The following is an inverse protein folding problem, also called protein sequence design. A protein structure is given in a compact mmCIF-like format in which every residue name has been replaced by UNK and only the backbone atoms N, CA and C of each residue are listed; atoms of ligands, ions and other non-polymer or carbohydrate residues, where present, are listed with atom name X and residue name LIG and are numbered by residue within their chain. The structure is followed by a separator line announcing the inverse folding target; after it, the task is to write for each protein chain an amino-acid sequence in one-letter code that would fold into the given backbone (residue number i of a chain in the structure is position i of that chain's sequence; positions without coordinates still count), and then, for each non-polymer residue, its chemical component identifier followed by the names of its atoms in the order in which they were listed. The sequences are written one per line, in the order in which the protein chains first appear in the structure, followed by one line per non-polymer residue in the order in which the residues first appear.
data_IF_786017890900
#
_entry.id   IF_786017890900
#
_cell.length_a   1.000
_cell.length_b   1.000
_cell.length_c   1.000
_cell.angle_alpha   90.00
_cell.angle_beta   90.00
_cell.angle_gamma   90.00
#
_symmetry.space_group_name_H-M   'P 1'
#
loop_
_entity.id
_entity.type
_entity.pdbx_description
1 polymer ?
#
# COMPACT_ATOMS: atom_id res chain seq x y z
N UNK A 1 -16.33 19.42 53.12
CA UNK A 1 -15.70 17.99 52.63
C UNK A 1 -16.30 17.21 51.40
N UNK A 2 -16.20 18.59 50.22
CA UNK A 2 -16.79 17.60 48.54
C UNK A 2 -16.86 16.57 48.31
N UNK A 3 -17.55 15.43 48.39
CA UNK A 3 -17.74 14.33 47.85
C UNK A 3 -16.98 14.30 46.32
N UNK A 4 -15.98 13.83 45.70
CA UNK A 4 -15.98 13.82 44.40
C UNK A 4 -16.77 12.64 43.89
N UNK A 5 -17.36 13.43 42.67
CA UNK A 5 -18.00 12.12 41.96
C UNK A 5 -17.12 11.42 41.09
N UNK A 6 -17.31 9.99 41.50
CA UNK A 6 -16.42 9.07 40.70
C UNK A 6 -16.29 9.05 38.90
N UNK A 7 -15.40 9.33 38.45
CA UNK A 7 -15.06 9.52 37.47
C UNK A 7 -15.43 8.32 36.35
N UNK A 8 -16.36 8.33 35.44
CA UNK A 8 -17.04 7.47 34.54
C UNK A 8 -16.31 6.79 33.97
N UNK A 9 -15.38 5.75 33.31
CA UNK A 9 -14.71 5.32 32.57
C UNK A 9 -14.97 6.09 31.22
N UNK A 10 -14.84 6.90 30.48
CA UNK A 10 -14.71 7.48 28.78
C UNK A 10 -15.10 6.02 27.61
N UNK A 11 -16.55 5.97 27.77
CA UNK A 11 -16.57 4.93 26.89
C UNK A 11 -15.66 4.94 25.58
N UNK A 12 -15.37 4.16 25.11
CA UNK A 12 -14.62 4.28 23.83
C UNK A 12 -15.76 4.65 22.45
N UNK A 13 -15.55 5.80 21.84
CA UNK A 13 -16.25 6.52 20.96
C UNK A 13 -16.59 5.22 20.12
N UNK A 14 -17.96 5.62 19.76
CA UNK A 14 -18.82 4.41 19.06
C UNK A 14 -18.20 4.35 17.61
N UNK A 15 -17.46 3.93 16.53
CA UNK A 15 -17.11 3.95 15.16
C UNK A 15 -18.31 4.79 14.12
N UNK A 16 -17.91 5.98 13.92
CA UNK A 16 -18.33 6.75 12.95
C UNK A 16 -18.12 6.20 11.27
N UNK A 17 -18.62 6.23 10.25
CA UNK A 17 -18.14 6.12 9.03
C UNK A 17 -17.33 7.31 8.83
N UNK A 18 -16.28 7.01 7.96
CA UNK A 18 -15.35 7.67 7.25
C UNK A 18 -15.47 8.11 5.55
N UNK A 19 -15.75 9.83 5.28
CA UNK A 19 -15.71 9.75 3.74
C UNK A 19 -14.56 10.13 3.46
N UNK A 20 -14.46 8.97 2.22
CA UNK A 20 -13.08 9.20 1.52
C UNK A 20 -13.10 10.36 1.27
N UNK A 21 -13.52 10.80 0.76
CA UNK A 21 -13.40 12.39 -0.14
C UNK A 21 -12.97 13.63 1.03
N UNK A 22 -13.60 13.54 2.13
CA UNK A 22 -13.09 14.28 3.17
C UNK A 22 -11.64 14.16 3.85
N UNK A 23 -11.50 12.62 3.69
CA UNK A 23 -10.15 12.36 3.97
C UNK A 23 -8.82 12.72 3.65
N UNK A 24 -9.18 12.30 1.96
CA UNK A 24 -8.36 12.80 0.80
C UNK A 24 -8.21 14.33 0.61
N UNK A 25 -9.06 15.09 1.32
CA UNK A 25 -9.39 16.65 1.07
C UNK A 25 -8.38 17.25 2.14
N UNK A 26 -7.80 16.15 3.55
CA UNK A 26 -7.47 16.69 4.60
C UNK A 26 -6.04 16.72 4.61
N UNK A 27 -5.04 16.03 3.61
CA UNK A 27 -3.63 16.50 3.50
C UNK A 27 -3.54 16.55 1.60
N UNK A 28 -2.20 17.00 1.74
CA UNK A 28 -1.75 17.24 0.45
C UNK A 28 -0.50 16.62 -0.25
N UNK A 29 0.16 15.73 0.80
CA UNK A 29 1.51 14.86 0.34
C UNK A 29 0.78 13.72 -0.26
N UNK A 30 1.85 14.06 -1.32
CA UNK A 30 1.68 12.56 -2.16
C UNK A 30 2.48 11.53 -2.09
N UNK A 31 2.48 10.18 -2.78
CA UNK A 31 2.78 9.09 -1.88
C UNK A 31 2.82 8.65 -0.19
N UNK A 32 1.96 9.14 0.54
CA UNK A 32 1.80 9.34 2.09
C UNK A 32 0.87 9.10 2.15
N UNK A 33 0.54 7.19 2.44
CA UNK A 33 -0.74 6.54 2.80
C UNK A 33 -1.14 7.03 3.87
N UNK A 34 -2.29 7.25 4.14
CA UNK A 34 -2.90 7.73 5.94
C UNK A 34 -4.31 6.41 5.60
N UNK A 35 -4.07 5.75 7.00
CA UNK A 35 -5.24 4.89 7.69
C UNK A 35 -6.77 5.88 7.85
N UNK A 36 -7.80 4.96 7.10
CA UNK A 36 -8.72 5.41 7.39
C UNK A 36 -9.93 5.02 8.01
N UNK A 37 -8.97 3.20 8.25
CA UNK A 37 -10.00 2.47 8.80
C UNK A 37 -9.29 0.84 8.80
N UNK A 38 -9.64 0.42 9.86
CA UNK A 38 -8.62 -1.41 10.30
C UNK A 38 -9.65 -2.29 10.33
N UNK A 39 -9.51 -3.26 9.53
CA UNK A 39 -10.26 -4.59 9.21
C UNK A 39 -9.73 -5.48 9.74
N UNK A 40 -9.47 -6.17 11.38
CA UNK A 40 -8.63 -6.87 11.83
C UNK A 40 -7.28 -6.45 12.40
N UNK A 41 -6.25 -7.36 11.30
CA UNK A 41 -5.03 -7.04 11.24
C UNK A 41 -4.57 -6.01 9.76
N UNK A 42 -5.45 -5.65 8.80
CA UNK A 42 -5.28 -5.10 7.93
C UNK A 42 -5.70 -3.82 7.88
N UNK A 43 -4.93 -2.84 7.41
CA UNK A 43 -5.15 -1.27 7.41
C UNK A 43 -5.77 -1.27 5.91
N UNK A 44 -7.10 -0.12 6.27
CA UNK A 44 -7.63 0.52 4.70
C UNK A 44 -6.82 1.60 4.39
N UNK A 45 -6.16 2.09 3.76
CA UNK A 45 -5.17 3.68 3.22
C UNK A 45 -5.46 4.01 2.00
N UNK A 46 -5.97 5.30 2.17
CA UNK A 46 -5.68 6.05 0.93
C UNK A 46 -4.72 7.02 0.81
N UNK A 47 -4.42 7.20 -0.25
CA UNK A 47 -3.40 8.10 -0.60
C UNK A 47 -3.42 9.10 -2.36
N UNK A 48 -2.96 10.22 -2.24
CA UNK A 48 -2.97 10.99 -3.02
C UNK A 48 -1.82 10.35 -4.19
N UNK A 49 -1.53 10.17 -5.12
CA UNK A 49 -0.06 10.06 -5.91
C UNK A 49 -0.45 10.54 -7.56
N UNK A 50 1.18 11.15 -7.42
CA UNK A 50 1.89 11.97 -8.94
C UNK A 50 3.31 11.57 -9.41
N UNK A 51 3.34 11.62 -10.39
CA UNK A 51 4.74 11.02 -10.86
C UNK A 51 4.97 9.44 -10.64
N UNK A 52 6.28 9.42 -10.40
CA UNK A 52 6.69 7.79 -10.22
C UNK A 52 6.91 7.74 -8.63
N UNK A 53 6.63 6.38 -8.44
CA UNK A 53 6.76 5.96 -7.00
C UNK A 53 8.57 4.92 -7.67
N UNK A 54 9.13 4.35 -6.47
CA UNK A 54 9.96 3.87 -6.54
C UNK A 54 9.92 2.26 -7.33
N UNK A 55 10.52 1.78 -8.15
CA UNK A 55 10.66 0.12 -7.75
C UNK A 55 10.77 -0.50 -6.67
N UNK A 56 9.46 -1.33 -6.45
CA UNK A 56 9.87 -1.94 -5.22
C UNK A 56 9.14 -3.59 -5.11
N UNK A 57 9.22 -4.28 -3.75
CA UNK A 57 8.78 -5.66 -3.66
C UNK A 57 8.63 -5.98 -2.42
N UNK A 58 7.10 -6.38 -2.20
CA UNK A 58 6.38 -6.95 -1.10
C UNK A 58 6.79 -8.66 -1.26
N UNK A 59 7.96 -9.42 -0.45
CA UNK A 59 8.49 -10.48 -0.42
C UNK A 59 6.78 -11.29 -0.09
N UNK A 60 6.32 -11.30 1.05
CA UNK A 60 5.18 -12.04 1.94
C UNK A 60 3.99 -11.10 1.63
N UNK A 61 3.15 -10.27 0.98
CA UNK A 61 2.43 -9.43 1.03
C UNK A 61 1.88 -9.33 -0.36
N UNK A 62 1.01 -9.66 -0.85
CA UNK A 62 -0.16 -9.02 -2.03
C UNK A 62 -0.12 -7.83 -1.26
N UNK A 63 -0.19 -6.62 -2.45
CA UNK A 63 -0.31 -5.38 -2.72
C UNK A 63 -1.69 -5.35 -3.33
N UNK A 64 -2.92 -4.71 -2.78
CA UNK A 64 -4.34 -4.47 -3.29
C UNK A 64 -4.51 -2.56 -3.70
N UNK A 65 -4.61 -2.62 -4.63
CA UNK A 65 -4.76 -1.16 -5.42
C UNK A 65 -6.17 -0.63 -5.64
N UNK A 66 -7.22 -0.37 -5.19
CA UNK A 66 -8.28 0.52 -6.28
C UNK A 66 -8.22 2.08 -6.43
N UNK A 67 -8.58 2.97 -7.84
CA UNK A 67 -8.49 3.95 -7.86
C UNK A 67 -9.85 4.49 -7.50
N UNK A 68 -9.43 5.56 -7.01
CA UNK A 68 -11.06 6.50 -6.46
C UNK A 68 -11.28 7.49 -7.60
N UNK A 69 -9.94 8.58 -8.29
CA UNK A 69 -9.80 9.30 -9.41
C UNK A 69 -8.97 9.26 -9.88
N UNK A 70 -8.98 9.80 -10.73
CA UNK A 70 -7.38 9.53 -11.92
C UNK A 70 -7.46 8.48 -12.68
N UNK A 71 -6.23 8.26 -12.76
CA UNK A 71 -5.44 7.13 -13.54
C UNK A 71 -4.24 6.90 -12.79
N UNK A 72 -4.21 5.36 -12.58
CA UNK A 72 -2.71 4.51 -12.04
C UNK A 72 -2.47 3.76 -12.70
N UNK A 73 -0.96 3.78 -13.51
CA UNK A 73 -0.37 2.46 -14.37
C UNK A 73 0.67 1.55 -13.27
N UNK A 74 0.80 0.73 -13.49
CA UNK A 74 1.83 -0.39 -12.40
C UNK A 74 2.57 -0.86 -13.23
N UNK A 75 3.72 -1.13 -13.50
CA UNK A 75 4.93 -1.32 -14.33
C UNK A 75 5.37 -3.00 -13.59
N UNK A 76 5.27 -3.85 -14.28
CA UNK A 76 5.33 -5.02 -13.28
C UNK A 76 6.89 -5.41 -13.85
N UNK A 77 7.68 -6.06 -13.29
CA UNK A 77 8.63 -6.93 -13.81
C UNK A 77 8.72 -8.12 -13.00
N UNK A 78 7.78 -8.88 -14.20
CA UNK A 78 7.42 -10.89 -13.99
C UNK A 78 8.66 -11.43 -13.92
N UNK A 79 8.72 -12.75 -12.93
CA UNK A 79 9.83 -13.71 -13.16
C UNK A 79 9.01 -14.50 -14.40
N UNK A 80 10.07 -15.07 -14.92
CA UNK A 80 9.51 -16.18 -15.98
C UNK A 80 9.01 -17.85 -14.82
N UNK A 81 9.17 -17.67 -14.04
CA UNK A 81 9.10 -18.80 -12.96
C UNK A 81 7.55 -18.86 -12.56
N UNK A 82 7.25 -20.29 -13.74
CA UNK A 82 5.60 -20.12 -12.94
C UNK A 82 5.30 -20.16 -11.53
N UNK A 83 4.20 -19.12 -11.12
CA UNK A 83 3.44 -19.15 -9.94
C UNK A 83 3.25 -20.25 -9.09
N UNK A 84 3.73 -20.49 -8.28
CA UNK A 84 3.44 -21.75 -7.72
C UNK A 84 4.52 -22.78 -7.95
N UNK A 85 6.10 -22.80 -8.34
CA UNK A 85 6.87 -23.66 -7.68
C UNK A 85 7.32 -23.02 -6.42
N UNK A 86 6.87 -24.02 -5.35
CA UNK A 86 6.31 -23.79 -4.28
C UNK A 86 7.69 -24.84 -3.60
N UNK A 87 9.21 -24.12 -3.82
CA UNK A 87 10.48 -24.92 -3.19
C UNK A 87 10.20 -25.91 -2.03
N UNK A 88 9.77 -27.41 -2.66
CA UNK A 88 9.50 -27.91 -1.13
C UNK A 88 10.91 -28.30 -0.35
N UNK A 89 10.70 -28.61 0.52
CA UNK A 89 11.57 -28.82 2.09
C UNK A 89 12.35 -30.03 1.44
N UNK A 90 13.65 -30.01 1.15
CA UNK A 90 14.53 -30.68 0.58
C UNK A 90 15.48 -30.89 -0.36
N UNK A 91 15.43 -29.69 -0.58
CA UNK A 91 16.21 -29.52 -2.17
C UNK A 91 18.08 -28.87 -1.87
N UNK A 92 18.93 -29.44 -2.23
CA UNK A 92 19.67 -29.06 -1.73
C UNK A 92 20.36 -27.62 -1.83
N UNK A 93 21.56 -26.73 -1.37
CA UNK A 93 21.95 -25.97 -1.45
C UNK A 93 22.91 -26.17 -2.19
N UNK A 94 23.04 -25.93 -3.81
CA UNK A 94 23.95 -25.89 -4.50
C UNK A 94 23.63 -26.10 -6.10
N UNK A 95 23.49 -25.28 -6.96
CA UNK A 95 23.84 -25.01 -8.43
C UNK A 95 23.19 -23.74 -8.55
N UNK A 96 24.72 -22.95 -8.82
CA UNK A 96 25.04 -21.21 -9.07
C UNK A 96 24.44 -21.71 -10.97
N UNK A 97 22.76 -21.01 -10.57
CA UNK A 97 22.32 -21.03 -12.18
C UNK A 97 23.09 -19.73 -12.60
N UNK A 98 23.29 -20.28 -13.74
CA UNK A 98 24.82 -19.13 -14.61
C UNK A 98 24.04 -17.93 -14.96
N UNK A 99 24.68 -16.74 -14.99
CA UNK A 99 24.59 -15.66 -14.81
C UNK A 99 24.20 -15.32 -16.48
N UNK A 100 23.04 -15.16 -16.89
CA UNK A 100 22.25 -15.01 -18.08
C UNK A 100 20.92 -14.83 -17.90
N UNK A 101 20.56 -14.01 -16.65
CA UNK A 101 18.83 -13.33 -16.79
C UNK A 101 19.28 -12.40 -18.15
N UNK A 102 18.74 -12.64 -18.85
CA UNK A 102 18.15 -11.49 -19.58
C UNK A 102 17.09 -10.64 -19.17
N UNK A 103 17.20 -9.30 -19.73
CA UNK A 103 16.43 -8.39 -19.51
C UNK A 103 14.78 -9.55 -18.54
N UNK A 104 14.44 -8.85 -17.48
CA UNK A 104 13.18 -9.76 -16.91
C UNK A 104 12.03 -8.79 -18.04
N UNK A 105 10.99 -9.26 -18.42
CA UNK A 105 10.02 -8.54 -19.10
C UNK A 105 9.26 -7.57 -18.33
N UNK A 106 9.26 -6.46 -18.70
CA UNK A 106 8.16 -5.25 -18.25
C UNK A 106 7.32 -5.10 -18.64
N UNK A 107 6.04 -5.46 -18.06
CA UNK A 107 4.48 -5.00 -18.81
C UNK A 107 4.09 -4.37 -17.66
N UNK A 108 2.88 -3.16 -18.44
CA UNK A 108 1.95 -2.03 -17.78
C UNK A 108 0.94 -2.60 -17.92
N UNK A 109 0.66 -2.36 -16.13
CA UNK A 109 -1.16 -2.45 -16.10
C UNK A 109 -1.69 -0.96 -16.16
N UNK A 110 -2.50 -0.61 -16.48
CA UNK A 110 -3.55 1.17 -16.59
C UNK A 110 -4.57 0.21 -15.73
N UNK A 111 -5.02 1.09 -14.52
CA UNK A 111 -6.17 1.24 -13.80
C UNK A 111 -6.91 2.64 -13.96
N UNK A 112 -7.93 2.40 -14.77
CA UNK A 112 -8.74 3.91 -14.69
C UNK A 112 -9.52 3.57 -13.23
N UNK A 113 -10.31 5.16 -13.42
CA UNK A 113 -10.99 5.33 -11.80
C UNK A 113 -12.01 4.08 -11.78
N UNK A 114 -12.32 3.85 -10.52
CA UNK A 114 -13.11 2.41 -10.41
C UNK A 114 -12.83 0.80 -10.26
N UNK A 115 -11.32 0.72 -11.17
CA UNK A 115 -10.61 -0.17 -11.64
C UNK A 115 -10.15 -0.73 -10.51
N UNK A 116 -9.73 -1.94 -10.11
CA UNK A 116 -9.01 -2.56 -8.92
C UNK A 116 -7.70 -3.64 -9.45
N UNK A 117 -6.61 -3.64 -9.14
CA UNK A 117 -5.64 -4.59 -9.32
C UNK A 117 -4.88 -5.22 -8.01
N UNK A 118 -4.71 -6.21 -8.06
CA UNK A 118 -3.56 -6.50 -6.84
C UNK A 118 -2.02 -7.30 -7.03
N UNK A 119 -1.39 -6.47 -6.88
CA UNK A 119 0.00 -6.98 -7.58
C UNK A 119 0.42 -8.21 -6.33
N UNK A 120 1.09 -9.45 -6.63
CA UNK A 120 1.32 -10.85 -6.27
C UNK A 120 2.21 -10.26 -5.41
N UNK A 121 2.48 -11.03 -4.07
CA UNK A 121 3.39 -10.80 -3.85
C UNK A 121 5.05 -11.49 -4.49
N UNK A 122 6.08 -11.15 -4.08
CA UNK A 122 7.13 -11.39 -4.66
C UNK A 122 7.61 -10.84 -6.21
N UNK A 123 6.50 -9.79 -6.25
CA UNK A 123 6.74 -9.11 -8.17
C UNK A 123 7.06 -7.88 -7.70
N UNK A 124 8.12 -7.28 -8.45
CA UNK A 124 8.67 -6.23 -8.67
C UNK A 124 8.40 -5.16 -9.17
N UNK A 125 7.96 -3.85 -8.95
CA UNK A 125 6.64 -3.47 -9.51
C UNK A 125 6.72 -1.80 -9.29
N UNK A 126 6.26 -0.99 -9.48
CA UNK A 126 6.38 0.48 -9.62
C UNK A 126 5.05 1.01 -10.50
N UNK A 127 4.52 1.89 -9.64
CA UNK A 127 2.91 2.33 -9.64
C UNK A 127 3.74 3.98 -10.19
N UNK A 128 2.95 4.34 -10.95
CA UNK A 128 3.07 5.77 -11.33
C UNK A 128 2.03 6.60 -11.60
N UNK A 129 1.35 7.74 -11.67
CA UNK A 129 0.53 8.55 -12.30
C UNK A 129 0.64 9.95 -12.89
N UNK A 130 0.42 9.83 -14.19
CA UNK A 130 1.05 11.01 -14.94
C UNK A 130 0.70 12.09 -14.67
N UNK A 131 -0.84 12.10 -14.45
CA UNK A 131 -1.86 13.25 -14.18
C UNK A 131 -2.07 13.29 -12.85
N UNK A 132 -1.58 12.63 -11.99
CA UNK A 132 -2.42 12.65 -10.40
C UNK A 132 -3.77 11.44 -10.79
N UNK A 133 -3.36 10.75 -9.38
CA UNK A 133 -4.51 9.84 -9.15
C UNK A 133 -5.07 10.00 -7.84
N UNK A 134 -5.98 9.22 -7.60
CA UNK A 134 -6.36 8.80 -6.04
C UNK A 134 -6.87 7.75 -5.71
N UNK A 135 -5.62 7.32 -4.54
CA UNK A 135 -6.41 5.36 -4.60
C UNK A 135 -6.48 4.90 -3.35
N UNK A 136 -7.00 3.80 -3.25
CA UNK A 136 -7.40 3.33 -1.68
C UNK A 136 -6.36 1.76 -1.72
N UNK A 137 -5.65 1.70 -1.06
CA UNK A 137 -4.90 0.64 -0.45
C UNK A 137 -5.29 -0.33 0.75
N UNK A 138 -5.33 -1.77 0.67
CA UNK A 138 -5.75 -2.90 1.70
C UNK A 138 -4.61 -3.69 1.46
N UNK A 139 -3.79 -3.39 2.88
CA UNK A 139 -2.55 -3.97 3.60
C UNK A 139 -2.66 -4.98 4.60
N UNK A 140 -1.86 -5.90 4.88
CA UNK A 140 -2.00 -6.01 6.69
C UNK A 140 -1.05 -5.01 7.03
N UNK A 141 -1.27 -4.92 8.38
CA UNK A 141 -0.52 -3.78 9.47
C UNK A 141 0.73 -3.76 9.32
N UNK A 142 1.31 -2.44 9.51
CA UNK A 142 2.83 -2.72 9.25
C UNK A 142 3.36 -2.71 8.02
N UNK A 143 2.72 -2.92 7.33
CA UNK A 143 3.17 -3.02 5.63
C UNK A 143 4.11 -1.25 5.39
N UNK A 144 4.94 -1.75 4.69
CA UNK A 144 6.11 -0.74 4.53
C UNK A 144 5.37 0.19 3.17
N UNK A 145 4.96 1.39 2.99
CA UNK A 145 5.06 1.60 1.51
C UNK A 145 5.92 1.90 0.42
N UNK A 146 6.77 1.41 1.02
CA UNK A 146 8.00 1.03 -0.55
C UNK A 146 8.59 -0.08 -0.25
N UNK A 147 7.60 -0.85 0.09
CA UNK A 147 8.18 -2.45 -0.06
C UNK A 147 9.15 -2.85 1.42
N UNK A 148 9.65 -4.35 1.49
CA UNK A 148 10.56 -5.16 2.06
C UNK A 148 12.21 -4.73 1.29
N UNK A 149 12.59 -4.43 0.27
CA UNK A 149 13.54 -4.31 -1.11
C UNK A 149 12.71 -3.00 -1.81
N UNK A 150 13.51 -2.21 -2.38
CA UNK A 150 13.29 -1.11 -2.71
C UNK A 150 14.64 0.04 -3.50
N UNK A 151 14.56 0.30 -4.77
CA UNK A 151 15.46 1.68 -4.66
C UNK A 151 15.70 2.49 -3.53
N UNK A 152 16.64 3.63 -3.82
CA UNK A 152 16.96 4.84 -3.11
C UNK A 152 15.37 5.92 -3.19
N UNK A 153 15.00 6.31 -1.65
CA UNK A 153 13.84 6.94 -1.49
C UNK A 153 13.73 8.09 -1.71
N UNK A 154 13.31 8.77 -2.70
CA UNK A 154 13.17 10.19 -2.98
C UNK A 154 12.42 10.40 -1.73
N UNK A 155 12.70 11.84 -1.45
CA UNK A 155 11.91 13.08 -0.92
C UNK A 155 10.81 13.29 -1.02
N UNK A 156 9.88 13.13 -2.29
CA UNK A 156 8.57 13.28 -2.31
C UNK A 156 7.42 12.07 -2.12
N UNK A 157 8.49 10.72 -2.08
CA UNK A 157 8.08 9.36 -1.71
C UNK A 157 8.04 9.77 -0.33
N UNK A 158 7.20 9.05 0.62
CA UNK A 158 6.58 8.64 1.86
C UNK A 158 7.38 7.30 2.53
N UNK A 159 8.23 6.74 3.27
CA UNK A 159 8.21 5.92 3.79
C UNK A 159 7.67 5.58 4.93
N UNK A 160 6.87 5.04 5.09
CA UNK A 160 5.70 4.79 6.33
C UNK A 160 5.52 3.72 6.63
N UNK A 161 4.51 3.12 7.61
CA UNK A 161 3.41 2.32 7.49
C UNK A 161 2.47 2.68 7.72
N UNK A 162 1.82 4.07 7.29
CA UNK A 162 0.73 4.94 7.06
C UNK A 162 0.61 5.70 8.07
N UNK A 163 -0.10 6.93 8.11
CA UNK A 163 -0.38 7.57 8.80
C UNK A 163 -2.33 7.64 10.26
N UNK A 164 -1.63 7.91 11.06
CA UNK A 164 -3.38 7.43 11.57
C UNK A 164 -4.04 8.80 10.96
N UNK A 165 -5.35 9.25 10.52
CA UNK A 165 -6.11 9.98 10.27
C UNK A 165 -6.79 10.09 11.40
N UNK A 166 -6.55 11.18 12.21
CA UNK A 166 -7.38 11.93 12.70
C UNK A 166 -8.30 12.27 12.43
N UNK A 167 -9.26 12.13 12.50
CA UNK A 167 -10.48 13.03 11.57
C UNK A 167 -11.15 13.41 13.13
N UNK A 168 -11.31 14.77 12.74
CA UNK A 168 -12.48 15.75 14.06
C UNK A 168 -13.71 15.29 13.48
N UNK A 169 -14.32 15.18 14.63
CA UNK A 169 -15.97 14.26 15.10
C UNK A 169 -16.82 15.27 13.38
N UNK A 170 -17.13 14.73 12.75
CA UNK A 170 -18.19 15.16 11.60
C UNK A 170 -19.37 15.93 12.80
N UNK A 171 -19.17 16.91 12.43
CA UNK A 171 -20.26 17.83 13.17
C UNK A 171 -22.32 17.67 12.49
#
# INVERSE_FOLDING_TARGET
MSTAQPEQPEQPEKPAPVDLAAALASFDALWSPHIVTRVNDYDVRVAKVEGEHIWHVHDDTDEFFLVLDGELFISLRESTEPAGASRGPGEPPGAARDSAQGPVPERTVRLPRGAVFTVPRGTEHRPYAPTGAAILLFEPTGTSSVGDRHDDVPTHVDATTGHTLTTAPNN
#
